data_IF_546385565888
#
_entry.id   IF_546385565888
#
_cell.length_a   1.000
_cell.length_b   1.000
_cell.length_c   1.000
_cell.angle_alpha   90.00
_cell.angle_beta   90.00
_cell.angle_gamma   90.00
#
_symmetry.space_group_name_H-M   'P 1'
#
loop_
_entity.id
_entity.type
_entity.pdbx_description
1 polymer ?
#
# COMPACT_ATOMS: atom_id res chain seq x y z
N UNK A 1 -21.04 -14.93 13.95
CA UNK A 1 -21.20 -13.97 13.56
C UNK A 1 -20.58 -13.02 14.19
N UNK A 2 -19.57 -13.17 14.92
CA UNK A 2 -18.49 -12.42 15.66
C UNK A 2 -17.16 -12.56 13.93
N UNK A 3 -17.36 -13.47 13.65
CA UNK A 3 -16.46 -13.39 12.93
C UNK A 3 -16.54 -12.81 11.37
N UNK A 4 -18.22 -12.57 11.19
CA UNK A 4 -18.43 -11.86 10.31
C UNK A 4 -17.98 -10.39 10.10
N UNK A 5 -18.33 -9.90 11.07
CA UNK A 5 -18.31 -8.57 11.89
C UNK A 5 -16.49 -8.42 11.79
N UNK A 6 -15.77 -8.97 12.48
CA UNK A 6 -14.60 -8.99 12.12
C UNK A 6 -14.15 -8.94 10.92
N UNK A 7 -14.11 -9.84 10.00
CA UNK A 7 -14.16 -9.74 8.28
C UNK A 7 -14.63 -8.18 7.88
N UNK A 8 -15.08 -7.63 8.10
CA UNK A 8 -15.68 -6.40 7.48
C UNK A 8 -15.26 -5.17 7.99
N UNK A 9 -14.46 -5.61 9.41
CA UNK A 9 -13.56 -4.78 9.73
C UNK A 9 -12.42 -4.21 9.41
N UNK A 10 -12.05 -5.48 8.92
CA UNK A 10 -10.49 -6.01 8.67
C UNK A 10 -10.51 -5.51 6.72
N UNK A 11 -11.56 -5.91 6.26
CA UNK A 11 -11.71 -5.23 4.96
C UNK A 11 -11.88 -3.99 4.86
N UNK A 12 -12.06 -3.28 5.44
CA UNK A 12 -12.59 -1.69 5.48
C UNK A 12 -11.26 -1.26 5.68
N UNK A 13 -10.27 -1.75 6.56
CA UNK A 13 -9.20 -1.37 6.81
C UNK A 13 -8.00 -1.51 5.92
N UNK A 14 -7.94 -2.91 5.33
CA UNK A 14 -7.38 -3.10 3.88
C UNK A 14 -7.61 -2.04 2.70
N UNK A 15 -8.50 -2.03 2.62
CA UNK A 15 -9.11 -1.32 1.69
C UNK A 15 -8.45 0.64 1.67
N UNK A 16 -8.09 1.13 2.92
CA UNK A 16 -8.13 2.63 3.30
C UNK A 16 -7.10 2.01 3.29
N UNK A 17 -5.86 1.14 3.70
CA UNK A 17 -4.26 1.19 3.18
C UNK A 17 -3.89 0.89 2.07
N UNK A 18 -4.85 0.34 1.08
CA UNK A 18 -4.82 0.26 -0.08
C UNK A 18 -4.68 1.76 -0.65
N UNK A 19 -5.34 2.47 -0.73
CA UNK A 19 -5.95 3.37 -0.88
C UNK A 19 -4.71 4.30 -0.89
N UNK A 20 -4.13 4.91 0.76
CA UNK A 20 -3.22 5.89 0.99
C UNK A 20 -1.58 5.23 0.61
N UNK A 21 -1.93 3.61 0.05
CA UNK A 21 -0.31 3.16 -0.44
C UNK A 21 -0.46 3.50 -2.00
N UNK A 22 -1.03 3.35 -2.63
CA UNK A 22 -2.00 3.65 -4.01
C UNK A 22 -1.35 5.72 -3.83
N UNK A 23 -2.27 6.41 -3.18
CA UNK A 23 -1.98 8.12 -3.40
C UNK A 23 -0.56 8.14 -3.11
N UNK A 24 -0.01 7.57 -2.07
CA UNK A 24 1.64 7.53 -1.85
C UNK A 24 2.62 7.46 -3.30
N UNK A 25 2.31 6.37 -3.76
CA UNK A 25 2.74 5.72 -4.92
C UNK A 25 2.64 6.30 -6.22
N UNK A 26 1.75 7.12 -6.53
CA UNK A 26 1.38 8.07 -7.28
C UNK A 26 1.98 9.45 -7.52
N UNK A 27 2.01 9.79 -5.52
CA UNK A 27 2.71 11.37 -5.56
C UNK A 27 4.08 11.38 -6.05
N UNK A 28 4.89 9.93 -5.29
CA UNK A 28 6.34 10.06 -5.69
C UNK A 28 6.61 9.50 -7.35
N UNK A 29 5.21 9.08 -7.84
CA UNK A 29 5.97 9.09 -9.24
C UNK A 29 5.84 10.35 -10.00
N UNK A 30 4.88 11.01 -9.65
CA UNK A 30 4.48 12.77 -10.02
C UNK A 30 5.88 13.34 -9.72
N UNK A 31 6.19 12.97 -8.66
CA UNK A 31 7.47 13.77 -8.11
C UNK A 31 8.94 13.26 -8.85
N UNK A 32 8.73 12.30 -9.91
CA UNK A 32 9.88 11.87 -11.03
C UNK A 32 11.03 10.91 -9.39
N UNK A 33 10.36 10.77 -8.34
CA UNK A 33 11.32 10.05 -7.22
C UNK A 33 11.52 8.36 -8.07
N UNK A 34 12.86 7.86 -7.31
CA UNK A 34 12.87 6.25 -7.44
C UNK A 34 11.64 5.24 -7.32
N UNK A 35 12.08 4.56 -7.97
CA UNK A 35 10.88 2.99 -7.42
C UNK A 35 11.31 2.68 -5.82
N UNK A 36 12.48 2.72 -5.81
CA UNK A 36 13.78 2.38 -4.61
C UNK A 36 13.04 3.06 -3.33
N UNK A 37 12.55 4.43 -3.44
CA UNK A 37 12.35 5.48 -2.46
C UNK A 37 11.04 5.12 -2.33
N UNK A 38 10.35 5.01 -2.95
CA UNK A 38 8.78 4.99 -2.76
C UNK A 38 8.67 3.38 -1.87
N UNK A 39 9.42 2.58 -2.67
CA UNK A 39 8.97 1.16 -2.27
C UNK A 39 9.43 1.01 -0.22
N UNK A 40 10.62 2.00 -0.22
CA UNK A 40 11.41 2.16 1.83
C UNK A 40 10.16 2.73 2.28
N UNK A 41 9.75 4.16 1.68
CA UNK A 41 8.56 4.85 2.35
C UNK A 41 7.55 3.98 2.93
N UNK A 42 6.58 3.17 1.85
CA UNK A 42 5.27 2.41 2.31
C UNK A 42 5.87 1.34 3.18
N UNK A 43 6.92 0.69 3.36
CA UNK A 43 7.61 -0.08 4.07
C UNK A 43 7.40 0.27 5.61
N UNK A 44 7.84 1.64 5.62
CA UNK A 44 8.28 1.81 6.98
C UNK A 44 7.27 2.50 7.51
N UNK A 45 5.73 3.60 6.57
CA UNK A 45 4.92 4.20 6.89
C UNK A 45 3.92 3.11 7.24
N UNK A 46 3.83 1.96 6.77
CA UNK A 46 2.38 1.01 6.68
C UNK A 46 3.23 -0.41 7.16
N UNK A 47 4.03 -0.63 7.81
CA UNK A 47 4.93 -1.92 7.92
C UNK A 47 4.81 -2.74 7.11
N UNK A 48 5.07 -2.98 6.23
CA UNK A 48 5.19 -3.73 4.86
C UNK A 48 5.59 -4.44 5.45
N UNK A 49 5.71 -6.30 5.07
CA UNK A 49 6.79 -6.96 3.80
C UNK A 49 7.37 -6.21 2.97
N UNK A 50 8.39 -6.89 2.86
CA UNK A 50 9.13 -6.60 1.31
C UNK A 50 8.26 -7.48 0.13
N UNK A 51 7.77 -8.85 0.45
CA UNK A 51 6.71 -9.08 -0.36
C UNK A 51 5.38 -8.11 -0.89
N UNK A 52 5.12 -7.91 0.54
CA UNK A 52 3.29 -6.99 0.12
C UNK A 52 4.01 -5.90 -0.55
N UNK A 53 5.33 -4.73 -0.06
CA UNK A 53 5.45 -4.02 -0.56
C UNK A 53 5.74 -4.10 -2.28
N UNK A 54 6.57 -5.48 -2.59
CA UNK A 54 7.02 -5.39 -3.73
C UNK A 54 5.66 -5.55 -4.97
N UNK A 55 4.37 -6.02 -4.15
CA UNK A 55 3.53 -6.75 -4.65
C UNK A 55 2.40 -4.91 -5.04
N UNK A 56 2.65 -4.22 -4.00
CA UNK A 56 1.57 -2.82 -3.76
C UNK A 56 2.69 -2.09 -4.87
N UNK A 57 4.05 -1.97 -5.12
CA UNK A 57 4.77 -1.30 -6.37
C UNK A 57 4.37 -1.68 -7.56
N UNK A 58 4.37 -3.50 -8.14
CA UNK A 58 4.38 -3.76 -9.08
C UNK A 58 2.45 -3.23 -9.55
N UNK A 59 2.03 -3.08 -8.29
CA UNK A 59 0.02 -3.10 -8.83
C UNK A 59 -0.01 -1.75 -9.48
N UNK A 60 0.79 -0.56 -8.83
CA UNK A 60 0.39 0.93 -8.75
C UNK A 60 1.39 1.85 -9.43
N UNK A 61 2.97 0.84 -9.27
CA UNK A 61 3.77 1.89 -9.82
C UNK A 61 3.88 1.63 -11.53
N UNK A 62 3.80 0.64 -11.94
CA UNK A 62 3.83 0.02 -13.71
C UNK A 62 2.92 0.27 -14.46
N UNK A 63 1.68 0.47 -13.17
CA UNK A 63 0.64 1.16 -13.91
C UNK A 63 0.52 2.31 -14.59
#
# INVERSE_FOLDING_TARGET
IEQGIERGIEQGRRLELDYGIKTVIEAYKELGSSYDKAKSFIVEKYQLSTSEAEAKMQEYWEN
#
